data_IF_808114649947
#
_entry.id   IF_808114649947
#
_cell.length_a   1.000
_cell.length_b   1.000
_cell.length_c   1.000
_cell.angle_alpha   90.00
_cell.angle_beta   90.00
_cell.angle_gamma   90.00
#
_symmetry.space_group_name_H-M   'P 1'
#
loop_
_entity.id
_entity.type
_entity.pdbx_description
1 polymer ?
#
# COMPACT_ATOMS: atom_id res chain seq x y z
N UNK A 1 6.79 -14.36 -8.35
CA UNK A 1 5.56 -15.31 -8.16
C UNK A 1 4.63 -14.61 -8.67
N UNK A 2 3.71 -15.29 -9.05
CA UNK A 2 2.52 -14.31 -9.91
C UNK A 2 1.48 -15.17 -8.96
N UNK A 3 0.40 -14.39 -8.41
CA UNK A 3 -1.00 -14.90 -8.17
C UNK A 3 -2.03 -14.36 -8.54
N UNK A 4 -2.63 -14.84 -9.27
CA UNK A 4 -4.34 -15.00 -9.93
C UNK A 4 -3.78 -14.33 -11.75
N UNK A 5 -4.58 -13.54 -12.29
CA UNK A 5 -4.28 -13.54 -13.97
C UNK A 5 -4.43 -11.83 -14.00
N UNK A 6 -3.59 -11.57 -14.69
CA UNK A 6 -3.05 -9.84 -15.29
C UNK A 6 -3.85 -9.50 -15.39
N UNK A 7 -5.10 -9.61 -16.17
CA UNK A 7 -6.05 -9.30 -17.11
C UNK A 7 -7.31 -9.02 -16.39
N UNK A 8 -7.47 -9.54 -15.15
CA UNK A 8 -8.62 -9.54 -14.26
C UNK A 8 -8.21 -8.91 -13.06
N UNK A 9 -7.36 -9.92 -12.09
CA UNK A 9 -6.68 -9.02 -11.10
C UNK A 9 -5.59 -9.86 -10.74
N UNK A 10 -4.21 -9.96 -10.47
CA UNK A 10 -3.58 -10.36 -10.04
C UNK A 10 -2.31 -9.62 -9.01
N UNK A 11 -1.61 -10.67 -7.97
CA UNK A 11 -0.79 -9.49 -7.11
C UNK A 11 0.87 -10.98 -7.82
N UNK A 12 1.92 -10.02 -8.43
CA UNK A 12 2.98 -10.11 -8.72
C UNK A 12 4.22 -9.72 -7.58
N UNK A 13 5.04 -10.66 -7.29
CA UNK A 13 5.97 -10.57 -6.40
C UNK A 13 6.84 -11.36 -5.94
N UNK A 14 8.42 -11.17 -5.81
CA UNK A 14 9.23 -11.63 -5.75
C UNK A 14 10.79 -10.87 -5.10
N UNK A 15 11.14 -12.32 -4.37
CA UNK A 15 12.39 -11.87 -3.42
C UNK A 15 13.42 -11.26 -3.78
N UNK A 16 14.06 -10.02 -3.27
CA UNK A 16 15.11 -9.67 -3.85
C UNK A 16 16.31 -10.38 -3.73
N UNK A 17 17.26 -11.07 -4.42
CA UNK A 17 18.70 -11.75 -4.55
C UNK A 17 19.83 -11.00 -3.98
N UNK A 18 20.18 -12.01 -3.12
CA UNK A 18 21.38 -11.64 -2.20
C UNK A 18 21.25 -11.05 -1.06
N UNK A 19 19.85 -11.16 -0.42
CA UNK A 19 19.46 -10.90 1.28
C UNK A 19 20.40 -11.68 2.24
N UNK A 20 20.93 -11.05 2.95
CA UNK A 20 21.13 -12.31 4.17
C UNK A 20 20.42 -11.99 5.08
N UNK A 21 20.11 -13.62 5.62
CA UNK A 21 19.30 -13.39 7.31
C UNK A 21 19.63 -12.42 8.36
N UNK A 22 18.75 -11.99 9.24
CA UNK A 22 17.42 -12.07 9.10
C UNK A 22 16.60 -10.90 7.71
N UNK A 23 17.14 -10.94 6.52
CA UNK A 23 16.32 -9.80 5.61
C UNK A 23 15.76 -10.55 4.96
N UNK A 24 14.98 -11.47 5.13
CA UNK A 24 14.23 -12.72 4.17
C UNK A 24 12.59 -11.95 3.36
N UNK A 25 12.66 -10.90 3.65
CA UNK A 25 11.31 -10.61 3.22
C UNK A 25 10.82 -9.13 3.04
N UNK A 26 12.08 -8.90 2.24
CA UNK A 26 12.70 -7.77 1.52
C UNK A 26 12.11 -8.49 0.03
N UNK A 27 11.49 -7.93 -1.08
CA UNK A 27 11.29 -7.74 -2.05
C UNK A 27 10.83 -7.08 -2.91
N UNK A 28 9.93 -7.25 -4.04
CA UNK A 28 9.39 -6.66 -5.31
C UNK A 28 7.88 -7.00 -4.75
N UNK A 29 6.88 -5.91 -5.64
CA UNK A 29 5.73 -6.50 -5.67
C UNK A 29 4.89 -5.33 -6.48
N UNK A 30 4.16 -5.83 -7.37
CA UNK A 30 3.28 -4.75 -8.18
C UNK A 30 1.70 -5.81 -7.94
N UNK A 31 0.70 -4.74 -8.02
CA UNK A 31 -0.32 -5.44 -8.07
C UNK A 31 -1.14 -4.86 -9.70
N UNK A 32 -1.78 -6.09 -10.26
CA UNK A 32 -2.49 -5.78 -11.85
C UNK A 32 -3.93 -5.80 -11.83
N UNK A 33 -4.62 -5.03 -11.89
CA UNK A 33 -6.09 -4.93 -12.35
C UNK A 33 -6.22 -4.95 -14.10
N UNK A 34 -7.30 -5.17 -15.10
CA UNK A 34 -7.17 -5.33 -15.99
C UNK A 34 -6.17 -5.20 -16.98
N UNK A 35 -5.27 -5.79 -16.68
CA UNK A 35 -3.91 -5.75 -17.39
C UNK A 35 -3.13 -4.42 -17.33
N UNK A 36 -3.53 -3.40 -16.48
CA UNK A 36 -2.79 -2.62 -15.77
C UNK A 36 -2.01 -2.62 -14.51
N UNK A 37 -0.66 -2.39 -14.68
CA UNK A 37 0.42 -2.00 -13.71
C UNK A 37 0.01 -1.39 -12.22
N UNK A 38 0.05 -1.73 -11.32
CA UNK A 38 0.03 -0.76 -9.76
C UNK A 38 1.22 -1.20 -8.77
N UNK A 39 2.41 -0.02 -9.02
CA UNK A 39 3.16 -0.38 -8.58
C UNK A 39 4.51 -0.57 -9.37
N UNK A 40 5.85 -0.95 -8.74
CA UNK A 40 6.56 -1.35 -9.67
C UNK A 40 7.11 -2.88 -9.26
N UNK A 41 7.78 -3.85 -10.37
CA UNK A 41 8.03 -4.86 -9.85
C UNK A 41 9.69 -4.88 -9.91
N UNK A 42 10.08 -3.60 -10.37
CA UNK A 42 11.85 -3.61 -10.54
C UNK A 42 11.88 -2.55 -9.54
N UNK A 43 11.20 -2.22 -8.57
CA UNK A 43 11.40 -1.23 -7.25
C UNK A 43 11.38 -1.91 -6.04
N UNK A 44 12.86 -2.17 -5.26
CA UNK A 44 13.46 -2.33 -4.43
C UNK A 44 12.58 -2.10 -3.14
N UNK A 45 12.96 -3.41 -2.40
CA UNK A 45 12.68 -2.90 -0.67
C UNK A 45 11.21 -2.57 -0.56
N UNK A 46 10.41 -3.70 -1.11
CA UNK A 46 8.69 -4.00 -0.45
C UNK A 46 8.92 -5.45 0.87
N UNK A 47 8.24 -4.74 1.84
CA UNK A 47 8.25 -5.20 2.98
C UNK A 47 6.59 -6.54 2.43
N UNK A 48 7.35 -7.93 1.97
CA UNK A 48 6.85 -8.84 1.37
C UNK A 48 5.61 -9.06 2.53
N UNK A 49 6.33 -9.31 3.77
CA UNK A 49 5.89 -10.12 5.17
C UNK A 49 4.37 -8.90 5.92
N UNK A 50 4.86 -7.48 5.32
CA UNK A 50 3.85 -6.88 6.08
C UNK A 50 2.99 -6.53 4.74
N UNK A 51 3.73 -6.48 3.45
CA UNK A 51 2.62 -6.24 2.41
C UNK A 51 1.64 -7.60 2.90
N UNK A 52 1.90 -9.11 2.69
CA UNK A 52 1.09 -9.76 2.78
C UNK A 52 -0.25 -10.07 3.97
N UNK A 53 0.25 -9.64 4.89
CA UNK A 53 -0.41 -9.29 5.93
C UNK A 53 -1.71 -8.21 6.16
N UNK A 54 -0.97 -7.23 5.32
CA UNK A 54 -2.49 -6.25 5.54
C UNK A 54 -3.10 -6.58 4.10
N UNK A 55 -2.77 -7.15 3.18
CA UNK A 55 -3.80 -7.84 2.04
C UNK A 55 -4.23 -8.87 3.15
N UNK A 56 -4.28 -9.65 3.72
CA UNK A 56 -4.87 -10.72 4.18
C UNK A 56 -5.98 -10.45 4.99
N UNK A 57 -6.11 -9.20 5.99
CA UNK A 57 -6.76 -8.45 6.62
C UNK A 57 -7.85 -7.58 6.15
N UNK A 58 -7.15 -7.26 4.62
CA UNK A 58 -8.26 -6.05 3.53
C UNK A 58 -9.09 -7.48 2.76
N UNK A 59 -8.78 -8.77 2.58
CA UNK A 59 -9.50 -10.19 2.23
C UNK A 59 -11.11 -10.03 3.36
N UNK A 60 -10.96 -9.98 4.29
CA UNK A 60 -12.17 -9.58 5.37
C UNK A 60 -12.88 -8.71 5.52
N UNK A 61 -12.76 -7.53 5.16
CA UNK A 61 -12.84 -6.12 5.17
C UNK A 61 -13.85 -5.83 3.76
N UNK A 62 -13.10 -6.51 2.40
CA UNK A 62 -13.77 -6.33 1.46
C UNK A 62 -14.91 -6.39 1.21
N UNK A 63 -15.58 -6.71 1.47
CA UNK A 63 -17.50 -6.67 1.31
C UNK A 63 -17.59 -4.97 2.04
N UNK A 64 -17.08 -4.71 3.06
CA UNK A 64 -17.02 -3.61 3.79
C UNK A 64 -16.68 -2.36 3.34
N UNK A 65 -15.59 -2.41 2.64
CA UNK A 65 -14.74 -1.42 1.55
C UNK A 65 -15.30 -0.32 0.84
N UNK A 66 -16.69 -1.10 -0.08
CA UNK A 66 -17.71 0.03 -0.72
C UNK A 66 -18.20 1.12 -0.25
N UNK A 67 -17.84 2.33 -0.38
CA UNK A 67 -18.39 3.37 0.79
C UNK A 67 -20.02 3.67 -0.14
N UNK A 68 -21.27 3.64 0.38
CA UNK A 68 -22.30 4.37 -0.44
C UNK A 68 -21.97 5.28 -0.82
N UNK A 69 -21.52 6.47 -0.92
CA UNK A 69 -21.27 7.72 -0.83
C UNK A 69 -20.47 7.83 -2.43
N UNK A 70 -20.30 6.35 -2.77
CA UNK A 70 -19.28 6.70 -4.27
C UNK A 70 -20.32 6.25 -5.43
N UNK A 71 -21.72 5.44 -4.87
CA UNK A 71 -22.44 5.08 -5.73
C UNK A 71 -22.81 5.63 -6.79
N UNK A 72 -22.94 5.88 -8.05
CA UNK A 72 -23.29 6.89 -9.08
C UNK A 72 -22.01 7.99 -9.40
N UNK A 73 -21.00 8.08 -8.59
CA UNK A 73 -20.02 8.27 -9.35
C UNK A 73 -19.06 7.56 -10.22
N UNK A 74 -18.71 8.05 -11.14
CA UNK A 74 -17.51 7.62 -12.38
C UNK A 74 -16.13 7.36 -11.74
N UNK A 75 -15.50 6.72 -12.39
CA UNK A 75 -13.99 6.46 -11.64
C UNK A 75 -13.16 7.20 -11.55
N UNK A 76 -13.10 8.72 -12.52
CA UNK A 76 -12.61 9.93 -12.28
C UNK A 76 -13.34 10.61 -11.00
N UNK A 77 -14.27 10.21 -11.03
CA UNK A 77 -14.42 11.39 -9.47
C UNK A 77 -14.46 10.46 -8.36
N UNK A 78 -14.50 9.05 -8.43
CA UNK A 78 -13.73 8.47 -7.03
C UNK A 78 -12.65 8.96 -6.86
N UNK A 79 -11.94 8.58 -8.27
CA UNK A 79 -10.11 9.06 -7.54
C UNK A 79 -10.14 10.47 -7.14
N UNK A 80 -10.82 11.43 -7.90
CA UNK A 80 -10.91 12.81 -7.85
C UNK A 80 -11.16 12.83 -5.84
N UNK A 81 -12.03 12.05 -5.46
CA UNK A 81 -12.98 12.25 -4.07
C UNK A 81 -11.55 11.45 -3.29
N UNK A 82 -10.73 10.58 -3.37
CA UNK A 82 -9.97 10.21 -2.61
C UNK A 82 -8.54 10.98 -2.92
N UNK A 83 -8.23 11.77 -3.97
CA UNK A 83 -6.97 12.70 -3.66
C UNK A 83 -7.46 13.63 -3.03
N UNK A 84 -8.35 14.25 -3.06
CA UNK A 84 -9.29 14.99 -2.39
C UNK A 84 -8.72 14.97 -0.72
N UNK A 85 -8.89 13.69 -0.24
CA UNK A 85 -8.71 12.90 0.89
C UNK A 85 -7.74 13.06 1.78
N UNK A 86 -7.07 12.38 0.88
CA UNK A 86 -5.43 11.57 1.35
C UNK A 86 -4.75 12.76 0.97
N UNK A 87 -5.09 13.50 0.05
CA UNK A 87 -3.34 14.56 -0.15
C UNK A 87 -4.28 16.47 -0.12
N UNK A 88 -4.86 16.72 -0.32
CA UNK A 88 -5.58 17.97 0.07
C UNK A 88 -6.52 18.37 0.38
N UNK A 89 -7.07 17.86 1.87
CA UNK A 89 -7.94 18.18 2.23
C UNK A 89 -7.28 18.52 3.83
N UNK A 90 -7.84 19.38 4.55
CA UNK A 90 -7.22 19.59 5.69
C UNK A 90 -7.25 18.65 6.84
N UNK A 91 -6.31 17.39 6.25
CA UNK A 91 -5.79 16.72 7.41
C UNK A 91 -7.28 15.78 8.11
N UNK A 92 -8.32 15.84 7.58
CA UNK A 92 -9.57 14.70 7.93
C UNK A 92 -9.15 13.44 6.78
N UNK A 93 -7.42 13.21 7.49
CA UNK A 93 -7.10 11.49 7.79
C UNK A 93 -8.86 10.29 7.70
N UNK A 94 -8.89 10.90 6.52
CA UNK A 94 -10.09 9.00 5.90
C UNK A 94 -9.34 8.43 7.53
N UNK A 95 -9.94 8.31 8.37
CA UNK A 95 -10.30 6.60 9.31
C UNK A 95 -10.52 5.77 8.01
N UNK A 96 -10.19 5.97 6.83
CA UNK A 96 -9.73 4.18 6.61
C UNK A 96 -9.13 3.37 8.15
N UNK A 97 -9.85 2.71 8.70
CA UNK A 97 -9.60 2.04 9.98
C UNK A 97 -8.65 1.37 9.01
N UNK A 98 -7.27 1.35 9.53
CA UNK A 98 -6.10 0.71 9.74
C UNK A 98 -6.37 0.11 10.99
N UNK A 99 -6.35 -1.07 11.61
CA UNK A 99 -6.46 -1.59 12.92
C UNK A 99 -5.25 -0.58 13.31
N UNK A 100 -5.21 0.27 14.05
CA UNK A 100 -4.42 0.79 15.24
C UNK A 100 -2.99 0.42 15.38
N UNK A 101 -2.28 -0.08 14.22
CA UNK A 101 -0.83 -0.58 14.83
C UNK A 101 0.07 0.40 13.78
N UNK A 102 -0.19 1.53 13.14
CA UNK A 102 0.81 2.37 12.37
C UNK A 102 1.42 3.46 13.19
N UNK A 103 0.97 3.87 14.73
CA UNK A 103 1.69 4.76 15.72
C UNK A 103 3.25 4.52 15.84
N UNK A 104 3.53 3.67 15.49
CA UNK A 104 5.10 3.20 15.44
C UNK A 104 6.72 3.49 15.07
N UNK A 105 5.64 3.49 13.76
CA UNK A 105 6.89 3.24 12.73
C UNK A 105 7.63 4.73 11.95
N UNK A 106 6.60 6.09 12.31
CA UNK A 106 6.94 7.35 11.96
C UNK A 106 7.41 8.08 12.83
N UNK A 107 8.17 7.61 14.53
CA UNK A 107 8.61 8.36 15.56
C UNK A 107 9.73 8.33 15.83
N UNK A 108 10.75 7.72 14.59
CA UNK A 108 12.30 7.73 14.74
C UNK A 108 13.02 8.70 13.90
N UNK A 109 12.09 9.75 12.65
CA UNK A 109 13.10 10.56 12.16
C UNK A 109 13.36 12.23 12.87
N UNK A 110 13.65 12.12 14.15
CA UNK A 110 13.86 13.62 15.19
C UNK A 110 15.08 13.97 15.35
N UNK A 111 16.04 14.31 13.42
CA UNK A 111 17.13 15.52 13.99
C UNK A 111 18.01 15.46 14.33
N UNK A 112 19.25 14.65 14.01
CA UNK A 112 20.39 15.09 13.79
C UNK A 112 20.92 16.46 14.26
N UNK A 113 21.63 17.18 15.38
CA UNK A 113 21.81 18.47 15.50
C UNK A 113 23.21 18.52 14.96
N UNK A 114 23.02 20.18 13.66
CA UNK A 114 24.25 19.92 13.07
C UNK A 114 26.13 20.34 13.85
N UNK A 115 26.89 19.59 13.26
CA UNK A 115 27.86 19.71 14.38
C UNK A 115 28.34 21.77 13.72
N UNK A 116 28.44 22.25 14.66
CA UNK A 116 29.51 23.40 14.33
C UNK A 116 30.28 23.55 15.35
N UNK A 117 31.77 23.67 14.22
CA UNK A 117 32.97 23.74 14.74
C UNK A 117 33.43 24.34 15.86
#
# INVERSE_FOLDING_TARGET
MLFGHKQHFAIEACVEEGLQVPSTAWGRMCIWTEGMMIGRIDEEHCGLDYSAERLEELVEELPSLWLEELTGLNDAEIFQRFDHLLYTGSGAILEIRFPDQLGRVYGGLQRMPHLSS
#
